data_IF_411164458475
#
_entry.id   IF_411164458475
#
_cell.length_a   1.000
_cell.length_b   1.000
_cell.length_c   1.000
_cell.angle_alpha   90.00
_cell.angle_beta   90.00
_cell.angle_gamma   90.00
#
_symmetry.space_group_name_H-M   'P 1'
#
loop_
_entity.id
_entity.type
_entity.pdbx_description
1 polymer ?
#
# COMPACT_ATOMS: atom_id res chain seq x y z
N UNK A 1 8.16 12.53 -18.06
CA UNK A 1 8.00 10.80 -17.63
C UNK A 1 8.09 9.67 -18.55
N UNK A 2 8.05 8.68 -18.12
CA UNK A 2 8.04 7.66 -19.24
C UNK A 2 6.53 7.15 -19.06
N UNK A 3 6.02 6.97 -20.16
CA UNK A 3 4.32 6.70 -20.24
C UNK A 3 4.58 5.15 -20.33
N UNK A 4 4.09 4.44 -20.05
CA UNK A 4 4.21 2.87 -19.84
C UNK A 4 2.56 1.81 -20.15
N UNK A 5 2.35 1.22 -21.49
CA UNK A 5 1.81 0.37 -21.52
C UNK A 5 1.87 -1.42 -21.87
N UNK A 6 1.49 -1.95 -21.00
CA UNK A 6 1.12 -3.23 -20.87
C UNK A 6 0.14 -3.96 -21.56
N UNK A 7 0.43 -5.17 -22.12
CA UNK A 7 -0.91 -5.77 -23.29
C UNK A 7 -0.69 -7.36 -22.72
N UNK A 8 -1.80 -8.07 -22.02
CA UNK A 8 -2.01 -9.90 -22.11
C UNK A 8 -3.57 -10.12 -22.71
N UNK A 9 -3.55 -11.59 -22.98
CA UNK A 9 -4.65 -12.06 -22.84
C UNK A 9 -5.32 -12.44 -21.66
N UNK A 10 -4.65 -12.66 -20.58
CA UNK A 10 -5.24 -13.14 -19.79
C UNK A 10 -4.31 -12.63 -18.32
N UNK A 11 -5.11 -11.40 -17.99
CA UNK A 11 -4.50 -10.81 -16.65
C UNK A 11 -4.32 -11.76 -15.43
N UNK A 12 -4.46 -13.21 -15.27
CA UNK A 12 -4.92 -13.82 -14.51
C UNK A 12 -3.23 -14.35 -14.11
N UNK A 13 -2.48 -13.86 -15.87
CA UNK A 13 -1.27 -15.10 -15.50
C UNK A 13 -0.29 -14.15 -15.66
N UNK A 14 0.87 -13.77 -14.97
CA UNK A 14 1.97 -12.76 -14.94
C UNK A 14 2.67 -13.11 -16.06
N UNK A 15 2.80 -14.30 -16.43
CA UNK A 15 3.50 -14.53 -17.52
C UNK A 15 3.36 -14.29 -18.72
N UNK A 16 1.62 -13.71 -18.84
CA UNK A 16 1.18 -13.29 -20.40
C UNK A 16 1.67 -11.92 -20.61
N UNK A 17 1.70 -11.16 -19.47
CA UNK A 17 1.80 -9.72 -19.86
C UNK A 17 3.22 -9.26 -20.63
N UNK A 18 3.31 -8.86 -21.66
CA UNK A 18 4.09 -8.40 -22.43
C UNK A 18 5.05 -7.22 -22.29
N UNK A 19 6.46 -7.41 -22.74
CA UNK A 19 7.39 -6.12 -22.11
C UNK A 19 6.50 -4.90 -22.37
N UNK A 20 7.05 -3.47 -21.67
CA UNK A 20 6.31 -2.54 -21.57
C UNK A 20 6.42 -1.39 -23.25
N UNK A 21 5.45 -1.37 -23.43
CA UNK A 21 5.61 -0.55 -24.33
C UNK A 21 5.91 0.96 -24.31
N UNK A 22 6.42 1.81 -24.27
CA UNK A 22 7.22 2.68 -23.62
C UNK A 22 7.02 4.02 -24.84
N UNK A 23 6.72 5.21 -24.22
CA UNK A 23 6.64 6.57 -24.85
C UNK A 23 7.32 8.01 -24.25
N UNK A 24 8.19 8.92 -24.46
CA UNK A 24 7.69 9.99 -23.50
C UNK A 24 6.22 10.84 -23.05
N UNK A 25 5.95 11.40 -21.85
CA UNK A 25 5.24 11.93 -21.98
C UNK A 25 5.48 13.13 -20.94
N UNK A 26 4.90 14.58 -20.81
CA UNK A 26 4.91 15.04 -19.73
C UNK A 26 3.80 15.40 -18.72
N UNK A 27 2.92 14.41 -19.08
CA UNK A 27 1.90 13.96 -18.37
C UNK A 27 1.63 13.07 -17.96
N UNK A 28 0.95 13.06 -16.55
CA UNK A 28 0.87 11.78 -15.25
C UNK A 28 -0.54 10.93 -15.83
N UNK A 29 -1.23 10.23 -14.66
CA UNK A 29 -1.92 9.55 -15.00
C UNK A 29 -3.46 8.95 -16.33
N UNK A 30 -2.20 8.46 -16.79
CA UNK A 30 -2.65 7.83 -18.42
C UNK A 30 -3.99 6.84 -18.21
N UNK A 31 -4.57 6.73 -19.22
CA UNK A 31 -5.55 5.89 -19.05
C UNK A 31 -5.87 5.65 -20.61
N UNK A 32 -6.74 4.73 -20.92
CA UNK A 32 -6.95 3.97 -22.06
C UNK A 32 -7.97 4.29 -22.61
N UNK A 33 -8.28 4.90 -23.64
CA UNK A 33 -9.33 5.21 -24.25
C UNK A 33 -9.97 4.46 -25.61
N UNK A 34 -10.57 3.80 -25.82
CA UNK A 34 -11.05 3.05 -27.52
C UNK A 34 -12.01 3.90 -28.16
N UNK A 35 -12.25 4.50 -29.10
CA UNK A 35 -13.11 5.60 -29.69
C UNK A 35 -13.67 4.43 -31.20
N UNK A 36 -14.55 4.67 -31.08
CA UNK A 36 -15.60 4.05 -32.32
C UNK A 36 -15.05 4.09 -33.52
N UNK A 37 -14.11 4.70 -33.99
CA UNK A 37 -13.09 4.52 -34.93
C UNK A 37 -12.25 4.01 -35.52
N UNK A 38 -11.92 2.65 -34.15
CA UNK A 38 -10.99 1.97 -33.79
C UNK A 38 -10.06 2.24 -33.55
N UNK A 39 -9.81 3.27 -33.21
CA UNK A 39 -8.23 3.81 -32.83
C UNK A 39 -8.71 3.97 -31.02
N UNK A 40 -7.31 3.64 -30.41
CA UNK A 40 -6.90 3.88 -28.97
C UNK A 40 -6.39 5.47 -28.63
N UNK A 41 -6.93 6.26 -28.16
CA UNK A 41 -6.29 7.28 -27.41
C UNK A 41 -5.63 7.41 -25.89
N UNK A 42 -5.17 8.11 -25.47
CA UNK A 42 -4.81 8.30 -24.23
C UNK A 42 -4.96 8.79 -23.19
N UNK A 43 -6.06 9.77 -22.78
CA UNK A 43 -6.02 10.27 -21.56
C UNK A 43 -5.49 10.30 -20.83
N UNK A 44 -4.96 12.19 -20.69
CA UNK A 44 -3.92 12.15 -19.49
C UNK A 44 -3.79 13.47 -18.79
N UNK A 45 -3.14 13.02 -17.71
CA UNK A 45 -3.06 14.37 -16.30
C UNK A 45 -3.09 16.00 -17.21
N UNK A 46 -4.41 17.18 -16.48
CA UNK A 46 -4.13 18.40 -17.80
C UNK A 46 -5.00 18.45 -18.09
N UNK A 47 -6.02 17.22 -18.02
CA UNK A 47 -7.10 16.78 -19.26
C UNK A 47 -6.69 16.94 -20.97
N UNK A 48 -5.72 16.33 -21.41
CA UNK A 48 -5.33 16.36 -22.84
C UNK A 48 -5.63 14.69 -23.15
N UNK A 49 -5.70 14.61 -24.41
CA UNK A 49 -5.96 13.57 -25.49
C UNK A 49 -4.33 13.40 -26.00
N UNK A 50 -3.69 12.28 -25.70
CA UNK A 50 -2.74 11.93 -26.86
C UNK A 50 -2.81 10.29 -27.84
N UNK A 51 -2.61 10.79 -28.86
CA UNK A 51 -2.48 9.80 -29.68
C UNK A 51 -1.09 9.59 -30.02
N UNK A 52 -0.78 7.91 -29.72
CA UNK A 52 0.39 7.46 -29.39
C UNK A 52 0.21 6.20 -30.46
N UNK A 53 1.45 6.41 -31.45
CA UNK A 53 1.78 5.51 -32.31
C UNK A 53 2.66 4.46 -31.00
N UNK A 54 2.08 3.02 -30.39
CA UNK A 54 2.67 2.75 -29.40
C UNK A 54 4.08 1.69 -30.21
N UNK A 55 4.26 1.49 -31.13
CA UNK A 55 5.57 0.81 -31.94
C UNK A 55 6.72 1.78 -32.03
N UNK A 56 6.09 3.11 -32.61
CA UNK A 56 7.54 3.59 -32.56
C UNK A 56 7.83 4.61 -31.27
N UNK A 57 6.91 4.37 -30.03
CA UNK A 57 7.35 4.88 -28.73
C UNK A 57 6.76 6.64 -29.26
N UNK A 58 6.22 7.05 -29.72
CA UNK A 58 6.08 8.36 -30.16
C UNK A 58 4.31 9.00 -30.02
N UNK A 59 4.50 10.25 -29.63
CA UNK A 59 3.40 10.96 -29.18
C UNK A 59 3.11 11.64 -30.52
N UNK A 60 2.34 11.44 -31.28
CA UNK A 60 1.55 11.55 -33.10
C UNK A 60 0.88 13.32 -32.72
N UNK A 61 0.29 13.39 -31.21
CA UNK A 61 -0.97 14.27 -31.23
C UNK A 61 -0.89 14.41 -29.78
N UNK A 62 -0.75 15.64 -28.88
CA UNK A 62 -1.22 16.39 -27.91
C UNK A 62 -1.99 17.04 -27.32
N UNK A 63 -3.54 17.05 -27.10
CA UNK A 63 -5.18 18.02 -27.78
C UNK A 63 -5.06 18.02 -26.07
N UNK A 64 -5.25 19.10 -25.61
CA UNK A 64 -6.01 19.74 -24.53
C UNK A 64 -7.44 20.00 -24.87
N UNK A 65 -7.99 18.99 -24.14
CA UNK A 65 -10.01 18.78 -24.10
C UNK A 65 -10.37 20.03 -23.19
N UNK A 66 -10.20 20.16 -21.71
CA UNK A 66 -10.86 21.20 -21.34
C UNK A 66 -9.96 21.50 -19.98
N UNK A 67 -10.29 22.67 -19.62
CA UNK A 67 -9.64 23.66 -18.40
C UNK A 67 -10.15 23.11 -16.61
N UNK A 68 -11.24 22.11 -17.01
CA UNK A 68 -11.81 21.85 -15.47
C UNK A 68 -12.88 22.85 -15.03
N UNK A 69 -12.89 22.55 -13.89
CA UNK A 69 -13.30 23.31 -13.34
C UNK A 69 -13.37 24.98 -12.02
N UNK A 70 -11.77 24.94 -12.17
CA UNK A 70 -10.96 25.68 -11.61
C UNK A 70 -10.52 25.01 -10.35
N UNK A 71 -10.20 23.95 -10.03
CA UNK A 71 -9.47 23.22 -9.09
C UNK A 71 -8.04 23.53 -9.48
N UNK A 72 -7.08 23.22 -8.80
CA UNK A 72 -5.48 22.58 -8.35
C UNK A 72 -6.04 21.14 -9.17
N UNK A 73 -4.54 21.03 -9.67
CA UNK A 73 -4.24 19.50 -9.87
C UNK A 73 -5.19 18.89 -10.71
N UNK A 74 -5.24 19.21 -11.79
CA UNK A 74 -6.44 18.39 -13.02
C UNK A 74 -5.82 16.97 -13.09
N UNK A 75 -6.48 16.10 -12.66
CA UNK A 75 -5.61 14.65 -12.78
C UNK A 75 -6.81 13.19 -12.82
N UNK A 76 -6.33 12.38 -13.29
CA UNK A 76 -7.37 10.86 -13.44
C UNK A 76 -7.86 11.17 -14.51
N UNK A 77 -8.04 11.82 -15.37
CA UNK A 77 -8.95 11.82 -16.49
C UNK A 77 -9.53 10.38 -17.26
N UNK A 78 -10.55 9.88 -16.94
CA UNK A 78 -11.55 8.68 -18.05
C UNK A 78 -11.74 9.77 -18.90
N UNK A 79 -12.22 9.01 -20.25
CA UNK A 79 -13.29 9.37 -21.50
C UNK A 79 -14.21 8.20 -21.74
N UNK A 80 -15.54 8.87 -22.06
CA UNK A 80 -16.52 7.84 -21.88
C UNK A 80 -17.45 8.06 -22.95
N UNK A 81 -17.98 7.19 -23.59
CA UNK A 81 -18.65 7.41 -24.86
C UNK A 81 -19.91 6.79 -24.62
N UNK A 82 -21.13 8.01 -24.56
CA UNK A 82 -22.30 7.43 -23.92
C UNK A 82 -23.60 8.54 -24.99
N UNK A 83 -24.61 7.81 -25.46
CA UNK A 83 -25.91 8.40 -25.89
C UNK A 83 -25.09 9.63 -26.86
N UNK A 84 -24.16 9.12 -28.28
CA UNK A 84 -23.58 10.30 -29.04
C UNK A 84 -22.59 11.50 -27.96
N UNK A 85 -21.82 11.16 -26.37
CA UNK A 85 -21.28 11.94 -25.97
C UNK A 85 -20.36 11.71 -25.80
N UNK A 86 -19.06 12.07 -25.81
CA UNK A 86 -17.89 11.95 -24.85
C UNK A 86 -18.16 12.80 -23.66
N UNK A 87 -17.51 11.75 -22.66
CA UNK A 87 -17.61 12.83 -20.83
C UNK A 87 -16.11 12.51 -20.73
N UNK A 88 -15.67 13.56 -20.08
CA UNK A 88 -14.40 13.32 -19.24
C UNK A 88 -15.05 13.21 -18.14
N UNK A 89 -14.27 12.60 -17.50
CA UNK A 89 -14.45 12.31 -15.82
C UNK A 89 -12.63 12.47 -15.28
N UNK A 90 -12.87 13.33 -14.43
CA UNK A 90 -11.48 14.12 -13.19
C UNK A 90 -11.36 14.43 -12.31
N UNK A 91 -10.24 13.90 -11.88
CA UNK A 91 -10.20 14.78 -9.95
C UNK A 91 -9.43 16.00 -10.36
N UNK A 92 -9.82 16.47 -9.47
CA UNK A 92 -9.17 18.10 -9.19
C UNK A 92 -9.33 18.23 -7.40
N UNK A 93 -8.68 19.53 -6.66
CA UNK A 93 -7.90 19.64 -5.86
C UNK A 93 -7.14 18.88 -5.01
N UNK A 94 -6.52 18.53 -5.52
CA UNK A 94 -5.35 17.44 -5.18
C UNK A 94 -6.06 16.10 -3.94
N UNK A 95 -5.54 15.15 -4.16
CA UNK A 95 -5.95 14.14 -3.29
C UNK A 95 -6.12 14.20 -1.80
N UNK A 96 -5.90 15.10 -1.24
CA UNK A 96 -6.12 15.33 0.10
C UNK A 96 -7.64 15.50 0.64
N UNK A 97 -7.72 16.10 1.79
CA UNK A 97 -9.45 16.81 2.40
C UNK A 97 -9.92 17.51 1.03
N UNK A 98 -8.91 18.39 0.34
CA UNK A 98 -10.02 18.90 -1.04
C UNK A 98 -10.10 18.63 -1.86
N UNK A 99 -10.49 17.02 -2.42
CA UNK A 99 -10.62 16.28 -3.48
C UNK A 99 -11.80 16.23 -3.93
N UNK A 100 -12.15 16.50 -5.24
CA UNK A 100 -13.09 15.92 -5.87
C UNK A 100 -13.45 15.52 -6.97
N UNK A 101 -14.22 14.53 -7.79
CA UNK A 101 -14.28 14.39 -9.30
C UNK A 101 -15.32 15.57 -10.12
N UNK A 102 -15.07 15.84 -10.79
CA UNK A 102 -15.71 17.07 -11.90
C UNK A 102 -15.74 16.01 -13.25
N UNK A 103 -17.11 16.05 -14.10
CA UNK A 103 -17.34 16.02 -15.00
C UNK A 103 -17.37 16.83 -16.25
N UNK A 104 -17.54 17.07 -17.83
CA UNK A 104 -17.61 17.55 -18.62
C UNK A 104 -18.19 16.42 -19.82
N UNK A 105 -19.28 17.10 -20.60
CA UNK A 105 -18.89 16.52 -21.91
C UNK A 105 -18.81 17.50 -23.46
N UNK A 106 -18.85 16.67 -24.37
CA UNK A 106 -18.77 17.32 -26.18
C UNK A 106 -18.99 16.80 -26.38
N UNK A 107 -19.59 16.74 -28.18
CA UNK A 107 -20.49 16.22 -29.53
C UNK A 107 -19.14 14.97 -30.16
N UNK A 108 -17.89 16.05 -29.43
CA UNK A 108 -16.58 15.86 -30.71
C UNK A 108 -15.28 15.49 -29.40
N UNK A 109 -15.20 14.41 -29.47
CA UNK A 109 -13.76 13.81 -28.93
C UNK A 109 -12.57 15.42 -28.61
N UNK A 110 -12.65 15.95 -29.40
CA UNK A 110 -11.32 16.99 -28.93
C UNK A 110 -12.37 18.44 -28.11
N UNK A 111 -13.35 18.15 -27.89
CA UNK A 111 -14.31 19.31 -27.69
C UNK A 111 -14.84 20.10 -28.87
N UNK A 112 -15.25 21.16 -27.95
CA UNK A 112 -15.13 21.57 -26.88
C UNK A 112 -16.02 21.20 -25.82
N UNK A 113 -15.76 21.20 -24.48
CA UNK A 113 -16.39 20.52 -23.73
C UNK A 113 -17.40 21.53 -23.11
N UNK A 114 -18.61 21.02 -22.63
CA UNK A 114 -19.19 21.61 -22.18
C UNK A 114 -19.38 20.93 -20.45
N UNK A 115 -19.35 21.89 -19.08
CA UNK A 115 -18.76 21.54 -17.70
C UNK A 115 -20.28 21.00 -17.01
N UNK A 116 -20.69 19.82 -16.65
CA UNK A 116 -21.69 19.43 -15.83
C UNK A 116 -22.29 20.49 -14.98
N UNK A 117 -23.51 20.79 -14.99
CA UNK A 117 -23.71 22.06 -13.96
C UNK A 117 -23.94 21.70 -12.50
N UNK A 118 -23.49 20.35 -12.48
CA UNK A 118 -23.47 19.77 -11.04
C UNK A 118 -22.14 19.36 -10.59
N UNK A 119 -21.43 20.26 -11.06
CA UNK A 119 -20.20 20.06 -10.56
C UNK A 119 -19.77 20.29 -9.10
N UNK A 120 -19.03 19.62 -7.90
CA UNK A 120 -18.25 18.61 -8.62
C UNK A 120 -19.31 17.70 -8.52
N UNK A 121 -18.94 16.37 -9.28
CA UNK A 121 -20.03 15.02 -9.43
C UNK A 121 -20.11 14.36 -7.92
N UNK A 122 -18.47 14.25 -7.55
CA UNK A 122 -18.38 13.31 -6.38
C UNK A 122 -17.47 14.23 -5.56
N UNK A 123 -17.87 14.32 -4.12
CA UNK A 123 -17.03 14.66 -3.38
C UNK A 123 -17.41 14.28 -1.71
N UNK A 124 -16.46 14.23 -0.80
CA UNK A 124 -16.46 14.19 0.83
C UNK A 124 -15.88 15.76 1.36
N UNK A 125 -15.52 16.50 0.29
CA UNK A 125 -14.75 17.71 0.71
C UNK A 125 -15.57 18.56 1.46
N UNK A 126 -15.29 19.24 3.16
CA UNK A 126 -15.64 20.31 3.85
C UNK A 126 -17.51 19.54 4.74
N UNK A 127 -17.43 18.21 4.68
CA UNK A 127 -18.20 17.55 5.53
C UNK A 127 -17.73 16.53 6.43
N UNK A 128 -18.48 16.32 7.82
CA UNK A 128 -18.04 15.37 8.66
C UNK A 128 -17.99 14.05 8.60
N UNK A 129 -17.79 13.68 7.22
CA UNK A 129 -18.11 12.93 7.11
C UNK A 129 -17.16 11.36 7.08
N UNK A 130 -16.80 10.31 7.55
CA UNK A 130 -15.62 9.64 8.12
C UNK A 130 -14.93 8.83 6.74
N UNK A 131 -15.22 8.88 5.43
CA UNK A 131 -14.62 8.84 4.50
C UNK A 131 -14.09 10.03 3.78
N UNK A 132 -12.84 10.35 4.05
CA UNK A 132 -12.11 11.87 3.01
C UNK A 132 -11.63 11.45 2.11
N UNK A 133 -11.62 12.46 1.58
CA UNK A 133 -10.29 12.07 -0.05
C UNK A 133 -10.83 11.62 -0.78
N UNK A 134 -11.86 11.78 -1.26
CA UNK A 134 -12.72 11.03 -2.50
C UNK A 134 -12.80 11.61 -3.60
N UNK A 135 -12.05 10.82 -4.50
CA UNK A 135 -11.66 11.60 -6.26
C UNK A 135 -11.70 10.50 -6.56
N UNK A 136 -10.49 10.71 -7.89
CA UNK A 136 -10.12 10.27 -8.92
C UNK A 136 -10.99 8.68 -9.26
N UNK A 137 -11.99 9.07 -9.35
CA UNK A 137 -12.93 8.15 -9.78
C UNK A 137 -13.33 7.46 -11.33
N UNK A 138 -13.35 5.71 -11.39
CA UNK A 138 -13.62 5.64 -12.48
C UNK A 138 -15.00 4.70 -12.14
N UNK A 139 -15.87 4.49 -13.47
CA UNK A 139 -17.24 4.32 -13.97
C UNK A 139 -17.00 3.21 -14.74
N UNK A 140 -18.28 1.76 -13.93
CA UNK A 140 -18.18 0.98 -14.82
C UNK A 140 -19.86 0.15 -15.01
N UNK A 141 -20.34 -0.61 -15.63
CA UNK A 141 -21.53 -1.44 -15.39
C UNK A 141 -21.41 -2.96 -15.32
N UNK A 142 -22.11 -3.27 -14.43
CA UNK A 142 -22.20 -4.70 -14.26
C UNK A 142 -22.99 -5.44 -15.35
N UNK A 143 -23.36 -7.14 -15.00
CA UNK A 143 -23.75 -7.67 -16.23
C UNK A 143 -25.11 -7.33 -16.32
N UNK A 144 -25.79 -6.08 -15.19
CA UNK A 144 -27.80 -5.83 -15.24
C UNK A 144 -27.25 -4.74 -15.80
N UNK A 145 -26.53 -4.22 -16.13
CA UNK A 145 -26.33 -3.01 -16.57
C UNK A 145 -26.32 -1.63 -16.09
N UNK A 146 -26.51 -1.85 -14.42
CA UNK A 146 -26.31 -0.78 -13.06
C UNK A 146 -24.92 -0.45 -13.40
N UNK A 147 -25.33 1.15 -13.13
CA UNK A 147 -23.94 2.04 -13.21
C UNK A 147 -23.34 1.94 -11.93
N UNK A 148 -21.85 1.64 -11.51
CA UNK A 148 -21.26 1.57 -10.53
C UNK A 148 -20.11 2.56 -10.54
N UNK A 149 -19.68 3.21 -9.66
CA UNK A 149 -18.39 3.88 -9.81
C UNK A 149 -17.35 3.38 -8.26
N UNK A 150 -16.08 3.43 -8.38
CA UNK A 150 -14.95 3.39 -7.78
C UNK A 150 -14.44 4.47 -7.88
N UNK A 151 -13.67 4.85 -6.33
CA UNK A 151 -13.14 5.77 -6.36
C UNK A 151 -11.96 5.69 -4.98
N UNK A 152 -11.00 6.47 -4.99
CA UNK A 152 -10.35 6.39 -3.61
C UNK A 152 -10.57 7.19 -2.51
N UNK A 153 -10.51 6.65 -1.07
CA UNK A 153 -10.81 7.35 0.37
C UNK A 153 -9.65 7.12 1.25
N UNK A 154 -9.70 8.09 2.14
CA UNK A 154 -9.09 7.27 3.56
C UNK A 154 -9.86 7.37 4.46
N UNK A 155 -10.00 6.40 5.72
CA UNK A 155 -10.60 6.29 6.74
C UNK A 155 -9.92 7.08 8.04
N UNK A 156 -10.38 8.44 7.52
CA UNK A 156 -9.34 9.41 8.48
C UNK A 156 -10.65 10.47 9.28
N UNK A 157 -11.42 10.16 9.22
CA UNK A 157 -12.50 11.70 9.59
C UNK A 157 -11.88 13.27 8.84
N UNK A 158 -12.28 14.10 8.70
CA UNK A 158 -12.58 15.42 8.16
C UNK A 158 -11.27 16.16 9.12
N UNK A 159 -10.17 15.76 10.35
CA UNK A 159 -9.32 15.89 10.86
C UNK A 159 -7.80 15.42 10.16
N UNK A 160 -8.38 14.06 9.23
CA UNK A 160 -6.96 13.86 8.30
C UNK A 160 -6.08 13.53 9.13
N UNK A 161 -5.64 12.83 10.43
CA UNK A 161 -4.59 12.77 10.81
C UNK A 161 -3.91 11.39 11.33
N UNK A 162 -5.21 10.73 11.61
CA UNK A 162 -4.65 9.15 11.43
C UNK A 162 -5.63 8.55 10.41
N UNK A 163 -4.38 7.82 9.66
CA UNK A 163 -5.24 6.88 8.23
C UNK A 163 -4.15 5.95 7.81
N UNK A 164 -3.64 5.14 8.48
CA UNK A 164 -2.43 4.53 8.49
C UNK A 164 -2.66 3.20 7.47
N UNK A 165 -4.03 2.84 7.24
CA UNK A 165 -3.77 2.40 5.57
C UNK A 165 -3.76 2.81 4.21
N UNK A 166 -3.52 4.04 4.17
CA UNK A 166 -2.72 4.83 3.16
C UNK A 166 -4.94 5.44 2.97
N UNK A 167 -4.62 5.36 0.93
CA UNK A 167 -5.47 5.76 0.35
C UNK A 167 -6.40 4.42 0.00
N UNK A 168 -7.55 3.60 0.35
CA UNK A 168 -8.08 2.78 0.04
C UNK A 168 -9.42 2.97 -1.26
N UNK A 169 -9.71 1.79 -1.89
CA UNK A 169 -10.68 1.83 -2.71
C UNK A 169 -12.23 1.31 -2.41
N UNK A 170 -13.08 2.06 -2.47
CA UNK A 170 -14.65 2.46 -2.16
C UNK A 170 -15.59 2.16 -3.55
N UNK A 171 -16.29 1.35 -3.36
CA UNK A 171 -17.34 1.27 -4.33
C UNK A 171 -18.93 1.83 -4.04
N UNK A 172 -19.75 2.82 -5.04
CA UNK A 172 -20.94 3.11 -4.70
C UNK A 172 -21.29 3.42 -6.30
N UNK A 173 -22.48 2.75 -5.51
CA UNK A 173 -23.86 3.10 -6.98
C UNK A 173 -23.87 4.17 -7.86
N UNK A 174 -23.92 4.39 -9.30
CA UNK A 174 -24.15 5.51 -10.14
C UNK A 174 -25.77 5.15 -11.23
N UNK A 175 -26.55 6.44 -10.99
CA UNK A 175 -27.41 6.80 -11.97
C UNK A 175 -26.79 7.54 -13.09
N UNK A 176 -27.20 6.66 -14.31
CA UNK A 176 -26.65 7.43 -15.58
C UNK A 176 -27.68 7.02 -17.01
N UNK A 177 -29.33 7.86 -16.75
CA UNK A 177 -29.99 7.78 -17.13
C UNK A 177 -29.87 8.37 -19.02
N UNK A 178 -30.24 7.96 -19.85
CA UNK A 178 -30.08 8.12 -21.45
C UNK A 178 -30.41 9.84 -21.63
N UNK A 179 -29.61 10.25 -21.76
CA UNK A 179 -29.21 11.95 -22.61
C UNK A 179 -28.86 12.96 -20.95
N UNK A 180 -29.07 12.07 -19.62
CA UNK A 180 -28.58 12.96 -18.32
C UNK A 180 -27.03 12.98 -18.17
N UNK A 181 -26.94 13.75 -17.25
CA UNK A 181 -25.32 13.47 -16.57
C UNK A 181 -25.57 12.24 -14.90
N UNK A 182 -24.83 11.79 -15.09
CA UNK A 182 -24.54 10.86 -14.02
C UNK A 182 -24.37 11.65 -12.64
N UNK A 183 -25.45 11.21 -11.75
CA UNK A 183 -25.32 11.32 -10.47
C UNK A 183 -25.12 10.20 -9.43
N UNK A 184 -23.83 10.66 -9.04
CA UNK A 184 -22.50 9.62 -8.27
C UNK A 184 -22.94 9.75 -6.88
N UNK A 185 -23.78 8.45 -6.21
CA UNK A 185 -23.86 8.48 -4.75
C UNK A 185 -22.82 8.90 -3.95
N UNK A 186 -23.13 9.70 -2.63
CA UNK A 186 -22.06 10.34 -2.31
C UNK A 186 -21.48 8.93 -1.19
N UNK A 187 -20.27 8.74 -0.95
CA UNK A 187 -19.58 7.59 -0.21
C UNK A 187 -19.66 8.04 0.79
N UNK A 188 -20.00 7.17 1.54
CA UNK A 188 -20.35 6.85 3.12
C UNK A 188 -20.14 5.71 3.61
N UNK A 189 -19.92 5.31 4.73
CA UNK A 189 -19.26 4.05 5.41
C UNK A 189 -20.53 3.08 5.30
N UNK A 190 -21.77 3.01 5.14
CA UNK A 190 -23.23 2.72 4.57
C UNK A 190 -23.77 3.00 3.28
N UNK A 191 -23.65 2.45 2.20
CA UNK A 191 -24.05 2.65 1.21
C UNK A 191 -25.02 2.07 1.05
N UNK A 192 -26.09 2.41 -0.12
CA UNK A 192 -27.60 2.03 -0.41
C UNK A 192 -27.61 2.00 -1.79
N UNK A 193 -28.19 1.17 -3.00
CA UNK A 193 -28.41 1.84 -4.06
C UNK A 193 -28.97 -0.05 -5.11
N UNK A 194 -28.04 -0.17 -5.85
CA UNK A 194 -27.53 -0.96 -6.66
C UNK A 194 -27.50 -2.31 -5.76
N UNK A 195 -28.22 -3.81 -5.68
CA UNK A 195 -28.07 -4.85 -4.90
C UNK A 195 -26.76 -5.32 -5.56
N UNK A 196 -25.62 -5.89 -4.47
CA UNK A 196 -24.35 -6.39 -4.92
C UNK A 196 -24.52 -7.71 -5.30
N UNK A 197 -24.29 -8.55 -6.29
CA UNK A 197 -23.72 -9.95 -6.40
C UNK A 197 -23.60 -10.41 -4.94
N UNK A 198 -24.26 -12.28 -4.65
CA UNK A 198 -23.79 -12.68 -3.99
C UNK A 198 -22.27 -12.91 -3.80
N UNK A 199 -20.92 -12.63 -2.85
CA UNK A 199 -20.04 -12.75 -2.84
C UNK A 199 -19.63 -13.99 -2.68
N UNK A 200 -18.91 -13.73 -3.80
CA UNK A 200 -17.79 -15.16 -4.48
C UNK A 200 -16.56 -15.10 -4.24
N UNK A 201 -15.84 -16.19 -4.04
CA UNK A 201 -14.63 -16.56 -3.88
C UNK A 201 -14.10 -17.18 -5.13
N UNK A 202 -14.73 -17.73 -5.93
CA UNK A 202 -14.55 -18.67 -7.57
C UNK A 202 -14.59 -17.42 -9.07
N UNK A 203 -12.96 -16.94 -8.36
CA UNK A 203 -12.48 -16.12 -9.31
C UNK A 203 -11.19 -16.51 -10.00
N UNK A 204 -11.11 -16.51 -11.27
CA UNK A 204 -9.62 -16.74 -11.71
C UNK A 204 -8.18 -16.43 -11.07
N UNK A 205 -7.26 -16.45 -11.37
CA UNK A 205 -5.90 -16.36 -10.30
C UNK A 205 -5.58 -17.21 -9.18
N UNK A 206 -4.78 -16.70 -9.13
CA UNK A 206 -3.76 -17.73 -7.40
C UNK A 206 -3.54 -16.55 -6.47
N UNK A 207 -3.35 -17.11 -5.28
CA UNK A 207 -3.05 -16.65 -4.07
C UNK A 207 -4.29 -16.17 -2.91
N UNK A 208 -3.70 -15.12 -2.05
CA UNK A 208 -5.20 -15.00 -0.90
C UNK A 208 -5.38 -13.77 -1.24
N UNK A 209 -7.27 -13.24 -0.82
CA UNK A 209 -7.83 -12.18 -0.83
C UNK A 209 -7.11 -11.19 -0.10
N UNK A 210 -6.76 -10.05 -0.28
CA UNK A 210 -6.01 -9.16 -0.05
C UNK A 210 -6.78 -8.72 1.88
N UNK A 211 -8.03 -9.03 1.82
CA UNK A 211 -8.72 -9.14 2.83
C UNK A 211 -8.43 -10.06 3.85
N UNK A 212 -7.83 -11.19 3.30
CA UNK A 212 -7.40 -12.67 4.23
C UNK A 212 -6.59 -12.44 5.25
N UNK A 213 -6.83 -13.11 6.41
CA UNK A 213 -5.85 -13.47 6.99
C UNK A 213 -4.94 -14.21 6.82
N UNK A 214 -3.44 -14.05 7.28
CA UNK A 214 -2.70 -14.69 6.77
C UNK A 214 -2.41 -15.76 7.74
N UNK A 215 -1.98 -17.13 7.44
CA UNK A 215 -1.23 -18.13 8.70
C UNK A 215 -0.22 -19.24 7.88
N UNK A 216 0.96 -19.07 7.73
CA UNK A 216 1.88 -19.59 6.47
C UNK A 216 2.94 -19.91 7.98
N UNK A 217 2.81 -21.16 7.73
CA UNK A 217 3.95 -21.66 8.11
C UNK A 217 4.99 -22.05 6.86
N UNK A 218 5.76 -21.33 6.39
CA UNK A 218 6.98 -21.24 6.07
C UNK A 218 7.67 -22.67 5.66
N UNK A 219 7.76 -23.35 6.88
CA UNK A 219 8.28 -24.83 6.80
C UNK A 219 7.75 -25.82 5.51
N UNK A 220 6.38 -24.95 5.63
CA UNK A 220 5.87 -26.19 4.93
C UNK A 220 5.01 -25.89 3.26
N UNK A 221 5.82 -24.51 2.81
CA UNK A 221 5.55 -23.76 1.63
C UNK A 221 6.69 -24.15 0.68
N UNK A 222 6.27 -24.11 -0.25
CA UNK A 222 7.10 -24.27 -1.67
C UNK A 222 7.86 -23.04 -1.90
N UNK A 223 7.16 -21.84 -1.83
CA UNK A 223 7.52 -20.41 -2.54
C UNK A 223 6.89 -19.34 -0.97
N UNK A 224 7.13 -18.54 -1.21
CA UNK A 224 6.90 -17.02 -0.66
C UNK A 224 5.10 -16.67 -1.46
N UNK A 225 4.35 -16.64 -0.51
CA UNK A 225 3.20 -16.23 -0.94
C UNK A 225 3.04 -14.66 -1.68
N UNK A 226 2.27 -14.43 -2.64
CA UNK A 226 2.06 -13.40 -3.47
C UNK A 226 1.89 -12.43 -3.08
N UNK A 227 0.80 -12.14 -1.86
CA UNK A 227 0.68 -11.45 -1.25
C UNK A 227 1.55 -9.90 -0.59
N UNK A 228 2.60 -11.12 -0.59
CA UNK A 228 4.00 -10.47 0.06
C UNK A 228 5.17 -9.22 -0.55
N UNK A 229 4.93 -8.20 -0.31
CA UNK A 229 5.58 -7.21 -0.93
C UNK A 229 6.80 -6.61 -0.48
N UNK A 230 7.89 -6.03 -0.93
CA UNK A 230 9.37 -5.57 -0.88
C UNK A 230 9.24 -4.20 -1.04
N UNK A 231 9.86 -3.79 -0.19
CA UNK A 231 10.33 -2.09 -0.49
C UNK A 231 11.79 -1.97 -1.75
N UNK A 232 10.70 -1.66 -3.05
CA UNK A 232 11.61 -1.30 -4.21
C UNK A 232 12.01 -3.01 -4.56
N UNK A 233 13.33 -3.05 -5.39
CA UNK A 233 13.71 -4.51 -5.52
C UNK A 233 14.45 -5.12 -4.61
N UNK A 234 14.14 -6.28 -3.92
CA UNK A 234 15.56 -6.91 -3.02
C UNK A 234 16.43 -7.21 -3.83
N UNK A 235 17.74 -7.06 -3.05
CA UNK A 235 18.70 -8.24 -3.36
C UNK A 235 18.83 -9.64 -4.05
N UNK A 236 19.30 -9.77 -5.26
CA UNK A 236 19.21 -10.84 -5.51
C UNK A 236 19.73 -11.99 -4.65
N UNK A 237 18.71 -13.02 -4.20
CA UNK A 237 18.61 -13.95 -3.27
C UNK A 237 18.49 -13.65 -1.57
N UNK A 238 18.29 -12.25 -1.43
CA UNK A 238 17.93 -11.60 -0.21
C UNK A 238 16.52 -12.75 0.80
N UNK A 239 15.51 -13.16 -0.15
CA UNK A 239 14.98 -14.14 0.13
C UNK A 239 15.00 -15.52 -0.72
N UNK A 240 14.50 -16.34 0.15
CA UNK A 240 13.84 -17.76 -0.12
C UNK A 240 13.57 -18.52 0.63
N UNK A 241 12.78 -19.83 0.21
CA UNK A 241 12.45 -20.69 1.34
C UNK A 241 13.47 -21.64 1.42
N UNK A 242 13.63 -21.96 3.04
CA UNK A 242 14.16 -23.19 3.49
C UNK A 242 13.01 -24.37 4.07
N UNK A 243 12.92 -25.09 3.13
CA UNK A 243 11.98 -26.32 3.48
C UNK A 243 11.82 -27.12 5.06
N UNK A 244 13.17 -26.84 5.51
CA UNK A 244 13.62 -26.77 7.13
C UNK A 244 13.79 -26.20 7.85
N UNK A 245 13.46 -24.32 7.71
CA UNK A 245 13.71 -23.80 8.82
C UNK A 245 12.57 -22.75 8.47
N UNK A 246 11.98 -22.52 7.31
CA UNK A 246 11.05 -21.01 6.71
C UNK A 246 11.69 -20.21 5.64
N UNK A 247 11.01 -19.35 6.05
CA UNK A 247 11.06 -17.82 5.25
C UNK A 247 12.97 -17.73 5.32
N UNK A 248 14.07 -17.54 4.54
CA UNK A 248 15.45 -17.54 5.03
C UNK A 248 15.42 -15.96 4.31
N UNK A 249 16.08 -15.52 5.27
CA UNK A 249 16.26 -14.09 5.16
C UNK A 249 18.07 -13.74 5.12
N UNK A 250 18.08 -12.63 4.05
CA UNK A 250 19.81 -12.59 4.26
C UNK A 250 20.12 -11.01 4.38
N UNK A 251 20.35 -10.96 5.58
CA UNK A 251 20.61 -9.26 5.95
C UNK A 251 21.29 -8.55 5.28
N UNK A 252 20.35 -7.35 4.83
CA UNK A 252 21.05 -5.89 4.26
C UNK A 252 21.90 -5.09 4.86
N UNK A 253 22.76 -4.71 4.09
CA UNK A 253 23.33 -3.48 4.85
C UNK A 253 22.40 -2.31 5.20
N UNK A 254 21.88 -2.05 4.23
CA UNK A 254 20.78 -1.11 4.49
C UNK A 254 19.61 -1.20 5.92
N UNK A 255 19.68 -0.47 7.08
CA UNK A 255 18.79 -0.53 7.60
C UNK A 255 17.17 0.03 7.31
N UNK A 256 16.60 0.02 8.40
CA UNK A 256 15.27 0.37 7.42
C UNK A 256 14.90 1.43 7.92
N UNK A 257 15.91 2.17 8.61
CA UNK A 257 16.36 3.91 8.97
C UNK A 257 17.44 3.65 8.08
N UNK A 258 16.92 4.64 6.41
CA UNK A 258 18.31 4.53 5.45
C UNK A 258 19.23 5.45 6.37
N UNK A 259 20.34 5.22 5.97
CA UNK A 259 21.60 5.89 5.73
C UNK A 259 21.49 7.15 4.52
N UNK A 260 22.02 8.42 4.75
CA UNK A 260 22.11 9.20 3.26
C UNK A 260 22.39 8.88 2.24
N UNK A 261 23.32 7.66 2.62
CA UNK A 261 24.15 7.15 1.30
C UNK A 261 23.41 5.98 0.46
N UNK A 262 22.25 5.55 1.05
CA UNK A 262 21.74 4.70 0.56
C UNK A 262 19.72 4.63 0.21
N UNK A 263 19.15 5.78 -0.11
CA UNK A 263 18.24 6.11 0.05
C UNK A 263 17.38 6.04 -1.35
N UNK A 264 18.76 6.01 -2.44
CA UNK A 264 18.31 5.78 -3.40
C UNK A 264 17.62 4.51 -4.32
N UNK A 265 17.41 3.43 -3.32
CA UNK A 265 16.74 2.33 -3.36
C UNK A 265 17.44 0.97 -4.12
N UNK A 266 18.60 1.61 -4.07
CA UNK A 266 19.56 0.70 -5.23
C UNK A 266 20.46 -0.18 -4.16
N UNK A 267 20.10 -0.65 -2.84
CA UNK A 267 21.18 -1.41 -2.19
C UNK A 267 20.36 -2.31 -1.58
N UNK A 268 19.37 -2.45 -2.08
CA UNK A 268 17.48 -3.28 -1.50
C UNK A 268 17.18 -3.22 -0.08
N UNK A 269 16.44 -3.07 0.68
CA UNK A 269 15.88 -3.70 2.25
C UNK A 269 16.23 -5.81 1.99
N UNK A 270 16.37 -5.66 2.94
CA UNK A 270 16.04 -7.02 3.63
C UNK A 270 14.86 -7.11 4.06
N UNK A 271 13.91 -6.60 3.87
CA UNK A 271 12.20 -6.25 4.14
C UNK A 271 11.42 -7.07 3.34
N UNK A 272 10.78 -7.52 3.87
CA UNK A 272 9.43 -8.62 3.29
C UNK A 272 7.47 -8.31 4.16
N UNK A 273 6.78 -7.65 3.46
CA UNK A 273 5.89 -7.33 4.47
C UNK A 273 4.18 -7.32 3.56
N UNK A 274 3.29 -7.14 4.11
CA UNK A 274 1.95 -7.17 3.59
C UNK A 274 1.14 -5.80 3.63
N UNK A 275 1.13 -4.81 3.01
CA UNK A 275 -0.01 -3.78 3.34
C UNK A 275 -1.28 -4.38 5.11
N UNK A 276 -1.03 -3.54 5.72
CA UNK A 276 -2.47 -3.32 6.55
C UNK A 276 -3.47 -2.92 6.16
N UNK A 277 -4.38 -3.76 6.16
CA UNK A 277 -5.68 -3.82 5.41
C UNK A 277 -7.10 -3.68 6.03
N UNK A 278 -6.60 -4.02 7.92
CA UNK A 278 -7.85 -3.98 8.64
C UNK A 278 -7.71 -2.94 9.59
N UNK A 279 -8.53 -1.77 10.31
CA UNK A 279 -8.11 -1.27 11.47
C UNK A 279 -7.72 -1.64 12.59
N UNK A 280 -8.05 -2.58 13.24
CA UNK A 280 -7.81 -3.33 14.17
C UNK A 280 -7.11 -4.59 13.56
N UNK A 281 -6.17 -5.40 14.14
CA UNK A 281 -5.41 -6.53 13.93
C UNK A 281 -4.26 -6.66 14.70
N UNK A 282 -4.06 -8.16 14.35
CA UNK A 282 -2.75 -8.50 15.58
C UNK A 282 -1.77 -9.21 14.25
N UNK A 283 -0.81 -8.63 13.77
CA UNK A 283 0.57 -9.24 13.29
C UNK A 283 1.08 -10.32 14.63
N UNK A 284 1.80 -11.49 14.28
CA UNK A 284 2.96 -11.89 14.61
C UNK A 284 3.82 -13.04 13.67
N UNK A 285 4.85 -12.51 14.11
CA UNK A 285 6.47 -13.74 13.53
C UNK A 285 7.10 -14.47 14.36
N UNK A 286 7.33 -15.70 14.01
CA UNK A 286 8.53 -16.50 14.48
C UNK A 286 9.55 -16.46 14.22
N UNK A 287 10.52 -16.09 14.59
CA UNK A 287 11.79 -15.60 14.17
C UNK A 287 13.23 -16.36 14.71
N UNK A 288 13.33 -17.25 13.88
CA UNK A 288 15.01 -17.79 14.27
C UNK A 288 16.25 -17.47 13.86
N UNK A 289 16.63 -16.54 14.70
CA UNK A 289 17.49 -15.13 14.55
C UNK A 289 18.84 -15.19 14.98
N UNK A 290 19.84 -16.64 14.71
CA UNK A 290 20.96 -16.99 14.97
C UNK A 290 22.12 -15.97 14.94
N UNK A 291 22.00 -14.89 15.50
CA UNK A 291 23.25 -13.78 15.41
C UNK A 291 24.63 -13.62 16.43
N UNK A 292 25.53 -13.43 15.76
CA UNK A 292 26.58 -13.60 16.38
C UNK A 292 27.36 -12.27 16.60
N UNK A 293 27.55 -11.57 15.50
CA UNK A 293 28.37 -10.62 15.15
C UNK A 293 27.44 -9.27 15.32
N UNK A 294 28.28 -7.94 16.12
CA UNK A 294 27.68 -6.90 16.99
C UNK A 294 26.59 -6.20 15.98
N UNK A 295 25.77 -5.69 16.27
CA UNK A 295 24.69 -5.02 15.64
C UNK A 295 24.24 -5.80 14.18
N UNK A 296 24.71 -7.01 14.23
CA UNK A 296 23.27 -7.87 13.69
C UNK A 296 22.18 -7.86 14.10
N UNK A 297 20.61 -7.43 13.09
CA UNK A 297 19.32 -7.65 13.89
C UNK A 297 18.91 -8.34 12.91
N UNK A 298 17.21 -8.88 13.30
CA UNK A 298 16.39 -9.44 12.76
C UNK A 298 15.00 -9.31 13.91
N UNK A 299 13.92 -8.74 12.87
CA UNK A 299 12.63 -8.08 13.55
C UNK A 299 11.42 -8.65 13.01
N UNK A 300 10.44 -7.29 13.13
CA UNK A 300 9.62 -7.04 12.84
C UNK A 300 9.42 -5.68 12.70
N UNK A 301 8.73 -4.84 11.44
CA UNK A 301 8.48 -3.80 11.71
C UNK A 301 7.17 -3.17 11.47
N UNK A 302 6.70 -2.15 11.51
CA UNK A 302 5.11 -1.24 11.03
C UNK A 302 6.22 0.05 10.03
N UNK A 303 6.17 -0.01 9.07
CA UNK A 303 6.69 0.51 8.49
C UNK A 303 5.95 1.16 6.87
N UNK A 304 5.87 2.79 7.15
CA UNK A 304 5.22 3.34 5.54
C UNK A 304 6.70 3.50 4.65
N UNK A 305 7.74 4.29 5.11
CA UNK A 305 8.78 5.01 4.81
C UNK A 305 9.85 4.49 5.58
N UNK A 306 11.42 4.68 4.92
CA UNK A 306 12.60 4.53 5.47
C UNK A 306 12.50 5.80 6.48
N UNK A 307 11.32 6.95 6.69
CA UNK A 307 11.42 7.71 7.50
C UNK A 307 10.44 8.25 8.48
N UNK A 308 9.91 6.76 8.39
CA UNK A 308 8.45 6.67 9.04
C UNK A 308 8.36 5.29 9.38
N UNK A 309 8.62 4.72 10.77
CA UNK A 309 8.43 3.26 10.69
C UNK A 309 8.51 3.31 12.10
N UNK A 310 8.56 2.06 12.74
CA UNK A 310 8.59 1.97 14.24
C UNK A 310 8.85 0.41 13.61
N UNK A 311 10.27 -0.36 14.78
CA UNK A 311 10.93 -2.20 14.89
C UNK A 311 11.01 -1.97 15.74
N UNK A 312 10.35 -3.87 16.51
CA UNK A 312 10.92 -4.37 16.89
C UNK A 312 11.99 -5.64 16.62
N UNK A 313 13.12 -5.96 17.19
CA UNK A 313 13.88 -6.71 16.70
C UNK A 313 14.84 -7.39 17.77
N UNK A 314 14.98 -8.43 17.22
CA UNK A 314 16.67 -8.54 18.54
C UNK A 314 18.03 -8.48 18.10
N UNK A 315 18.68 -8.08 18.74
CA UNK A 315 20.10 -7.15 18.33
C UNK A 315 21.06 -7.52 18.66
N UNK A 316 22.51 -8.12 18.24
CA UNK A 316 23.93 -8.45 19.17
C UNK A 316 24.57 -6.95 19.59
N UNK A 317 24.67 -6.14 20.91
CA UNK A 317 25.02 -4.99 21.44
C UNK A 317 26.37 -5.54 22.44
N UNK A 318 27.58 -4.80 22.08
CA UNK A 318 28.32 -4.72 23.09
C UNK A 318 27.89 -4.64 24.35
N UNK A 319 28.78 -5.62 25.30
CA UNK A 319 27.89 -5.36 27.07
C UNK A 319 28.12 -3.90 27.93
N UNK A 320 27.31 -3.29 28.33
CA UNK A 320 26.79 -2.39 28.84
C UNK A 320 28.05 -1.89 29.89
N UNK A 321 28.22 -2.65 30.38
CA UNK A 321 29.40 -3.03 31.62
C UNK A 321 31.01 -2.91 31.47
N UNK A 322 31.32 -3.37 29.81
CA UNK A 322 32.39 -3.02 29.63
C UNK A 322 33.31 -4.10 29.76
N UNK A 323 32.98 -5.42 29.96
CA UNK A 323 33.46 -6.58 30.25
C UNK A 323 34.10 -7.39 28.71
N UNK A 324 33.59 -6.90 27.90
CA UNK A 324 33.71 -7.65 26.61
C UNK A 324 32.56 -8.43 25.94
N UNK A 325 32.91 -8.73 25.05
CA UNK A 325 31.87 -9.59 24.31
C UNK A 325 30.40 -8.76 24.14
N UNK A 326 29.77 -9.46 23.48
CA UNK A 326 28.41 -9.36 22.97
C UNK A 326 27.09 -9.85 24.44
N UNK A 327 25.69 -8.79 24.40
CA UNK A 327 24.85 -9.65 24.85
C UNK A 327 23.45 -9.02 23.48
N UNK A 328 22.62 -10.57 23.69
CA UNK A 328 21.50 -10.51 22.78
C UNK A 328 20.19 -9.48 23.83
N UNK A 329 19.94 -8.75 23.03
CA UNK A 329 18.74 -7.50 23.26
C UNK A 329 17.96 -7.75 22.44
N UNK A 330 16.52 -6.89 23.23
CA UNK A 330 15.58 -6.63 22.42
C UNK A 330 15.71 -5.11 22.24
N UNK A 331 15.41 -4.22 21.22
CA UNK A 331 15.32 -3.30 20.28
C UNK A 331 14.30 -2.80 19.77
N UNK A 332 13.74 -1.75 20.67
CA UNK A 332 12.61 -1.00 19.85
C UNK A 332 12.95 0.42 19.31
N UNK A 333 13.02 0.56 17.98
CA UNK A 333 13.22 2.30 17.27
C UNK A 333 11.73 2.35 16.67
N UNK A 334 11.94 3.74 16.37
CA UNK A 334 11.32 4.45 15.84
C UNK A 334 11.84 5.67 15.07
N UNK A 335 11.13 5.86 13.92
CA UNK A 335 11.66 6.90 12.74
C UNK A 335 10.09 7.86 12.47
N UNK A 336 10.48 9.26 12.89
CA UNK A 336 9.22 10.13 12.44
C UNK A 336 9.16 10.73 13.56
N UNK A 337 7.84 11.79 13.14
CA UNK A 337 7.31 12.75 13.73
C UNK A 337 6.56 11.97 15.17
N UNK A 338 7.02 12.66 16.25
CA UNK A 338 6.21 12.48 17.77
C UNK A 338 7.18 10.68 17.58
N UNK A 339 7.96 10.10 17.19
CA UNK A 339 8.60 8.77 17.73
C UNK A 339 8.87 8.12 18.82
N UNK A 340 8.57 7.60 19.37
CA UNK A 340 9.18 7.34 21.03
C UNK A 340 10.33 6.88 21.28
N UNK A 341 11.04 7.37 22.00
CA UNK A 341 12.33 7.27 22.35
C UNK A 341 12.72 6.13 22.07
N UNK A 342 14.06 5.30 21.80
CA UNK A 342 14.63 3.86 21.57
C UNK A 342 14.69 2.85 22.75
N UNK A 343 14.03 2.10 22.57
CA UNK A 343 13.85 1.25 24.18
C UNK A 343 14.63 -0.46 23.79
N UNK A 344 15.84 -0.24 24.63
CA UNK A 344 16.38 -1.41 24.38
C UNK A 344 16.66 -2.31 26.23
N UNK A 345 15.98 -3.53 25.92
CA UNK A 345 16.07 -4.01 27.06
C UNK A 345 17.24 -5.97 26.75
N UNK A 346 17.17 -6.28 28.09
CA UNK A 346 18.32 -7.54 27.38
C UNK A 346 16.99 -9.18 27.39
N UNK A 347 17.09 -9.51 26.52
CA UNK A 347 16.25 -10.92 26.11
C UNK A 347 16.94 -11.78 27.59
N UNK A 348 15.22 -11.81 28.42
CA UNK A 348 15.22 -12.69 29.12
C UNK A 348 15.92 -14.16 29.41
N UNK A 349 16.94 -14.58 30.05
CA UNK A 349 17.74 -15.24 30.24
C UNK A 349 17.01 -16.99 30.31
N UNK A 350 15.40 -16.83 30.07
CA UNK A 350 14.57 -17.88 30.30
C UNK A 350 14.37 -18.13 29.09
N UNK A 351 14.34 -17.50 28.11
CA UNK A 351 14.25 -17.63 26.51
C UNK A 351 15.24 -18.73 25.90
N UNK A 352 16.39 -18.71 26.54
CA UNK A 352 17.51 -19.46 25.93
C UNK A 352 17.55 -19.47 24.58
N UNK A 353 18.26 -20.22 23.94
CA UNK A 353 17.95 -20.21 22.64
C UNK A 353 16.77 -20.58 21.50
N UNK A 354 15.85 -20.40 22.10
CA UNK A 354 14.15 -20.10 21.53
C UNK A 354 14.02 -19.07 20.44
N UNK A 355 13.51 -19.56 19.39
CA UNK A 355 13.24 -18.51 18.29
C UNK A 355 12.08 -17.28 19.28
N UNK A 356 12.32 -16.17 19.02
CA UNK A 356 11.18 -15.58 19.72
C UNK A 356 10.26 -15.07 18.22
N UNK A 357 9.02 -14.36 19.32
CA UNK A 357 7.74 -14.31 18.96
C UNK A 357 7.64 -13.26 18.40
N UNK A 358 7.93 -11.87 17.73
CA UNK A 358 7.47 -10.85 17.95
C UNK A 358 5.92 -10.25 17.38
N UNK A 359 5.32 -9.19 18.32
CA UNK A 359 3.96 -9.37 18.21
C UNK A 359 3.67 -7.40 17.53
N UNK A 360 3.04 -7.32 16.47
CA UNK A 360 2.63 -5.95 16.37
C UNK A 360 0.70 -5.80 16.14
N UNK A 361 0.42 -5.00 17.31
CA UNK A 361 -1.03 -5.19 17.72
C UNK A 361 -1.61 -3.74 17.67
N UNK A 362 -3.20 -3.34 16.97
CA UNK A 362 -3.39 -2.53 17.35
C UNK A 362 -3.96 -2.68 18.93
N UNK A 363 -3.84 -1.44 19.59
CA UNK A 363 -4.89 -1.15 21.35
C UNK A 363 -5.89 -0.49 20.50
N UNK A 364 -5.91 0.07 19.35
CA UNK A 364 -7.18 1.00 18.77
C UNK A 364 -7.25 1.84 17.34
N UNK A 365 -7.60 2.09 17.19
CA UNK A 365 -7.69 2.81 15.88
C UNK A 365 -6.96 3.84 15.43
N UNK A 366 -6.01 4.36 16.57
CA UNK A 366 -5.29 5.56 16.89
C UNK A 366 -3.72 5.12 17.49
N UNK A 367 -3.56 3.95 17.55
CA UNK A 367 -2.77 3.12 18.75
C UNK A 367 -2.11 2.12 18.22
N UNK A 368 -0.81 1.49 17.91
CA UNK A 368 0.00 0.04 17.99
C UNK A 368 0.33 0.22 19.51
N UNK A 369 0.83 -1.10 19.75
CA UNK A 369 1.88 -1.75 20.31
C UNK A 369 2.81 -2.77 19.82
N UNK A 370 4.41 -3.03 20.64
CA UNK A 370 5.09 -4.09 19.86
C UNK A 370 5.67 -4.42 20.99
N UNK A 371 5.17 -6.05 20.98
CA UNK A 371 5.79 -6.65 21.89
C UNK A 371 7.17 -8.04 21.44
N UNK A 372 7.52 -8.82 22.24
CA UNK A 372 8.21 -9.72 22.03
C UNK A 372 8.07 -10.95 23.08
N UNK A 373 8.16 -12.37 22.98
CA UNK A 373 7.84 -13.17 23.93
C UNK A 373 8.34 -14.56 23.63
N UNK A 374 9.38 -15.43 24.10
CA UNK A 374 9.37 -17.07 23.54
C UNK A 374 8.35 -17.48 22.98
N UNK A 375 9.36 -17.94 22.02
CA UNK A 375 7.96 -19.27 20.92
C UNK A 375 7.70 -20.15 21.30
N UNK A 376 8.29 -20.57 22.53
CA UNK A 376 7.53 -21.60 22.86
C UNK A 376 5.79 -21.28 24.13
N UNK A 377 6.36 -20.49 24.74
CA UNK A 377 5.81 -19.45 25.80
C UNK A 377 5.22 -18.01 25.72
N UNK A 378 3.76 -17.41 24.64
CA UNK A 378 3.40 -16.84 24.34
C UNK A 378 2.77 -15.49 25.25
N UNK A 379 2.22 -16.32 26.20
CA UNK A 379 1.93 -15.79 27.70
C UNK A 379 2.49 -14.38 28.57
N UNK A 380 3.80 -14.67 28.45
CA UNK A 380 4.51 -13.97 29.34
C UNK A 380 5.37 -12.88 28.04
N UNK A 381 4.49 -11.56 27.57
CA UNK A 381 5.21 -11.50 26.77
C UNK A 381 6.17 -9.82 27.53
N UNK A 382 6.73 -9.41 26.55
CA UNK A 382 7.91 -8.27 26.84
C UNK A 382 7.27 -6.97 26.01
N UNK A 383 6.84 -6.31 26.10
CA UNK A 383 5.78 -5.18 26.19
C UNK A 383 6.79 -4.02 26.03
N UNK A 384 7.37 -3.60 24.03
CA UNK A 384 8.60 -2.85 24.71
C UNK A 384 7.74 -1.12 24.19
N UNK A 385 7.10 -1.12 23.20
CA UNK A 385 6.15 0.31 22.87
C UNK A 385 4.82 -0.02 22.85
N UNK A 386 4.20 1.60 23.19
CA UNK A 386 2.72 1.73 22.60
C UNK A 386 3.17 3.26 22.17
N UNK A 387 2.58 3.44 20.79
CA UNK A 387 2.40 4.31 20.11
C UNK A 387 1.70 4.83 19.20
N UNK A 388 1.45 6.04 18.82
CA UNK A 388 0.42 6.75 17.94
C UNK A 388 0.31 5.97 16.06
N UNK A 389 -1.07 5.66 16.13
CA UNK A 389 -0.70 5.32 14.54
C UNK A 389 -0.37 6.85 13.59
N UNK A 390 -0.05 7.70 13.79
CA UNK A 390 0.13 8.91 13.17
C UNK A 390 1.65 8.83 12.59
N UNK A 391 2.23 8.26 13.70
CA UNK A 391 3.84 7.66 13.18
C UNK A 391 3.76 7.66 11.72
N UNK A 392 2.83 6.80 11.00
CA UNK A 392 2.62 5.44 9.53
C UNK A 392 1.64 6.15 8.91
N UNK A 393 0.94 7.76 9.32
CA UNK A 393 -0.36 7.86 8.79
C UNK A 393 0.29 9.14 7.67
N UNK A 394 0.46 9.27 6.52
CA UNK A 394 0.91 10.16 5.12
C UNK A 394 2.07 10.60 5.43
N UNK A 395 2.32 11.36 6.09
CA UNK A 395 3.66 11.85 6.87
C UNK A 395 4.65 12.07 5.60
N UNK A 396 5.77 11.05 5.72
CA UNK A 396 6.30 11.14 4.02
C UNK A 396 6.55 10.14 2.79
N UNK A 397 5.57 9.24 3.11
CA UNK A 397 4.70 8.70 2.11
C UNK A 397 3.05 8.71 2.18
N UNK A 398 3.04 9.93 1.76
CA UNK A 398 1.51 10.36 1.58
C UNK A 398 0.67 9.85 0.45
N UNK A 399 1.21 8.83 -0.26
CA UNK A 399 0.58 8.16 -1.22
C UNK A 399 0.32 6.80 -1.27
N UNK A 400 0.93 6.25 -0.18
CA UNK A 400 1.14 5.04 0.33
C UNK A 400 0.44 4.55 1.66
N UNK A 401 -0.05 3.75 2.44
CA UNK A 401 -0.17 2.88 3.21
C UNK A 401 0.91 2.02 4.03
N UNK A 402 0.45 1.52 5.09
CA UNK A 402 1.83 1.35 6.04
C UNK A 402 1.80 -0.41 5.76
N UNK A 403 2.83 -0.95 5.97
CA UNK A 403 3.16 -2.11 5.48
C UNK A 403 3.38 -2.67 7.09
N UNK A 404 2.94 -3.96 6.97
CA UNK A 404 3.33 -4.78 8.35
C UNK A 404 4.40 -6.21 8.09
N UNK A 405 5.84 -6.11 8.88
CA UNK A 405 6.30 -7.09 8.08
C UNK A 405 7.46 -7.77 8.40
N UNK A 406 8.60 -8.48 8.23
CA UNK A 406 9.88 -8.76 8.80
C UNK A 406 11.11 -8.38 8.53
N UNK A 407 12.05 -8.09 8.89
CA UNK A 407 13.13 -7.64 8.01
C UNK A 407 14.66 -8.35 8.93
N UNK A 408 15.62 -8.27 8.38
CA UNK A 408 16.98 -8.70 8.94
C UNK A 408 17.74 -8.07 8.36
N UNK A 409 18.93 -7.03 9.07
CA UNK A 409 19.94 -5.70 8.82
C UNK A 409 20.99 -6.17 9.49
N UNK A 410 22.36 -5.94 8.92
CA UNK A 410 23.60 -5.68 9.85
C UNK A 410 23.63 -3.88 9.74
N UNK A 411 23.15 -3.10 10.10
CA UNK A 411 22.89 -2.53 10.34
C UNK A 411 24.72 -0.85 10.04
N UNK A 412 24.41 -1.36 8.39
CA UNK A 412 25.37 -0.37 7.51
C UNK A 412 27.31 -1.27 7.82
N UNK A 413 27.58 -2.63 8.72
CA UNK A 413 28.24 -3.02 8.47
C UNK A 413 29.07 -3.74 6.71
N UNK A 414 30.03 -4.11 7.59
CA UNK A 414 30.72 -5.04 5.67
C UNK A 414 31.04 -3.94 4.97
N UNK A 415 30.62 -3.47 3.83
CA UNK A 415 31.37 -3.25 2.37
C UNK A 415 30.83 -3.45 0.69
N UNK A 416 30.33 -2.46 0.41
CA UNK A 416 29.82 -2.40 -1.12
C UNK A 416 27.85 -2.72 -0.19
N UNK A 417 27.15 -4.05 -1.28
CA UNK A 417 25.94 -4.54 -0.47
C UNK A 417 26.07 -5.68 0.43
N UNK A 418 27.52 -5.94 0.34
CA UNK A 418 27.57 -7.18 0.94
C UNK A 418 27.50 -6.92 3.04
N UNK A 419 26.52 -7.87 3.56
CA UNK A 419 27.17 -7.72 5.01
C UNK A 419 28.44 -8.58 5.23
N UNK A 420 29.00 -8.82 6.67
CA UNK A 420 29.81 -9.83 7.19
C UNK A 420 29.13 -10.79 7.43
N UNK A 421 29.71 -12.05 7.43
CA UNK A 421 29.18 -13.39 7.51
C UNK A 421 28.07 -13.70 8.47
N UNK A 422 27.56 -14.32 8.14
CA UNK A 422 26.08 -14.71 9.63
C UNK A 422 25.15 -13.35 9.60
N UNK A 423 24.33 -13.54 10.42
CA UNK A 423 23.63 -12.51 10.44
C UNK A 423 21.79 -12.68 9.67
N UNK A 424 21.44 -13.97 8.97
CA UNK A 424 21.02 -14.41 8.40
C UNK A 424 19.27 -14.64 9.53
N UNK A 425 18.38 -15.04 9.09
CA UNK A 425 17.07 -15.46 9.99
C UNK A 425 16.37 -16.19 8.91
N UNK A 426 15.32 -17.09 9.82
CA UNK A 426 14.45 -17.44 9.23
C UNK A 426 13.09 -17.22 10.13
N UNK A 427 11.98 -17.23 9.35
CA UNK A 427 10.80 -17.45 9.82
C UNK A 427 10.07 -18.25 9.46
N UNK A 428 9.34 -18.92 11.09
CA UNK A 428 8.90 -20.16 10.54
C UNK A 428 7.39 -20.01 10.71
N UNK A 429 6.96 -19.28 11.47
CA UNK A 429 5.25 -19.01 11.65
C UNK A 429 4.94 -17.52 11.06
N UNK A 430 4.03 -17.33 10.72
CA UNK A 430 3.80 -15.53 10.16
C UNK A 430 1.99 -15.54 10.39
N UNK A 431 1.63 -14.70 10.75
CA UNK A 431 0.14 -14.51 11.01
C UNK A 431 -0.20 -13.48 10.97
N UNK A 432 -1.34 -12.64 10.32
CA UNK A 432 -1.81 -11.61 10.28
C UNK A 432 -3.44 -11.87 10.51
N UNK A 433 -4.26 -11.30 11.70
CA UNK A 433 -5.45 -11.75 11.52
C UNK A 433 -5.92 -9.97 11.92
N UNK A 434 -6.74 -10.10 11.03
CA UNK A 434 -7.87 -8.58 11.08
C UNK A 434 -8.99 -8.75 11.82
N UNK A 435 -8.89 -8.01 12.91
CA UNK A 435 -9.92 -8.46 14.25
C UNK A 435 -11.17 -7.26 13.97
N UNK A 436 -11.37 -6.17 12.88
CA UNK A 436 -12.62 -5.79 12.81
C UNK A 436 -12.08 -4.09 12.09
N UNK A 437 -13.10 -3.48 11.21
CA UNK A 437 -13.27 -2.62 10.35
C UNK A 437 -13.66 -1.84 10.91
N UNK A 438 -13.44 -0.24 11.18
CA UNK A 438 -14.07 0.88 10.99
C UNK A 438 -15.35 1.38 9.79
N UNK A 439 -16.04 1.78 9.82
CA UNK A 439 -16.68 2.19 8.65
C UNK A 439 -17.45 3.44 8.99
N UNK A 440 -17.64 4.38 10.72
CA UNK A 440 -17.95 5.14 10.84
C UNK A 440 -16.33 5.55 11.91
N UNK A 441 -16.55 7.14 12.43
CA UNK A 441 -15.86 7.41 13.22
C UNK A 441 -15.51 6.67 14.73
N UNK A 442 -16.99 5.52 14.47
CA UNK A 442 -17.82 4.76 16.14
C UNK A 442 -17.54 3.60 16.04
N UNK A 443 -18.14 3.51 14.64
CA UNK A 443 -19.07 2.02 14.46
C UNK A 443 -17.88 1.09 13.53
N UNK A 444 -17.80 -0.49 13.93
CA UNK A 444 -17.39 -1.29 13.99
C UNK A 444 -17.52 -2.15 13.13
N UNK A 445 -17.24 -2.67 11.78
CA UNK A 445 -17.38 -4.44 11.55
C UNK A 445 -16.44 -5.29 12.08
N UNK A 446 -16.76 -6.47 13.08
CA UNK A 446 -15.52 -7.62 13.81
C UNK A 446 -15.65 -8.02 12.36
N UNK A 447 -14.68 -8.68 12.49
CA UNK A 447 -13.88 -10.16 11.43
C UNK A 447 -14.60 -11.00 12.04
#
# INVERSE_FOLDING_TARGET
MLGTVFKTSNPFDAESWSDPYTFLTPNGDLDLFWDDDGKMYIPGGGHVLLDVDLEEGTVVNNTFLWGGTGGVWPEGPHIYRKDGWYYISAAEGGTETGHYQVMARSSSLTGPYEPCPYNPVLTNKGTDEYFQTIGHADLFQDLDENWWGVALATRSGPEWRIYPMGRETVLYPVTWREGEWPILEPVRGKMSGWQMPAASRDLPGDGPFNSDPDAYDFTTLSGIPRNLVHWRIPTEGAFSIDSSRGLHIVPSRANLTGDSADLDGRSGLSFIGRPQTDSLFTFEAVIDAPLTEADQESGVTLFLTQFNHADIGVVILPKADGSGGNDRMLRFRATGEDAPAENIVKVPEAWGDDSIRFQIATVNSTHYTMAASQASQSDQQVVMSTFSARLVSGQSGPFTGSLVGVYATCNGAGSGVECPPGGDSWVKDWHYEGQGQYYTATDLIPE
#
